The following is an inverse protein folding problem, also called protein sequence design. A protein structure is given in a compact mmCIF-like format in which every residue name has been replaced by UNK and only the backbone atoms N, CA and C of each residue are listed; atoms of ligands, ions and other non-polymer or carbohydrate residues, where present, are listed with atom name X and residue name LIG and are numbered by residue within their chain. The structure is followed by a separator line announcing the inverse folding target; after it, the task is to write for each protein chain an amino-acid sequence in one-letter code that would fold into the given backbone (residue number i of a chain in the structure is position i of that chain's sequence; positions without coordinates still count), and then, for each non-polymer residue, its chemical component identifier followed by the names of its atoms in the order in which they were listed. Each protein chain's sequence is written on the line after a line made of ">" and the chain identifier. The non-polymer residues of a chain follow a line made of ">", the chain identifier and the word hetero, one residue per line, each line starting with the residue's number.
data_IF_652613226594
#
_entry.id   IF_652613226594
#
_cell.length_a   1.000
_cell.length_b   1.000
_cell.length_c   1.000
_cell.angle_alpha   90.00
_cell.angle_beta   90.00
_cell.angle_gamma   90.00
#
_symmetry.space_group_name_H-M   'P 1'
#
loop_
_entity.id
_entity.type
_entity.pdbx_description
1 polymer ?
#
# COMPACT_ATOMS: atom_id res chain seq x y z
N UNK A 1 -1.82 -3.62 25.89
CA UNK A 1 -1.98 -2.13 25.90
C UNK A 1 -0.31 -1.39 26.10
N UNK A 2 0.40 -2.01 26.91
CA UNK A 2 2.02 -0.64 26.68
C UNK A 2 3.18 -1.23 25.69
N UNK A 3 2.78 -2.28 25.10
CA UNK A 3 3.54 -2.94 24.10
C UNK A 3 2.71 -2.22 22.28
N UNK A 4 1.63 -1.98 22.80
CA UNK A 4 0.97 -1.36 21.39
C UNK A 4 1.32 0.13 21.51
N UNK A 5 1.46 0.76 22.72
CA UNK A 5 2.42 2.09 22.04
C UNK A 5 4.36 2.61 21.13
N UNK A 6 4.45 1.24 22.05
CA UNK A 6 6.06 1.27 21.35
C UNK A 6 6.38 0.97 20.09
N UNK A 7 5.38 0.22 19.04
CA UNK A 7 5.55 0.06 18.00
C UNK A 7 5.34 1.62 16.95
N UNK A 8 4.48 2.02 17.48
CA UNK A 8 4.32 4.19 17.31
C UNK A 8 5.71 4.85 16.97
N UNK A 9 5.99 4.43 18.39
CA UNK A 9 7.30 5.42 18.61
C UNK A 9 8.62 5.17 18.21
N UNK A 10 8.40 3.91 17.46
CA UNK A 10 9.81 3.55 16.89
C UNK A 10 9.76 3.84 15.38
N UNK A 11 8.75 4.13 14.45
CA UNK A 11 8.09 4.40 12.97
C UNK A 11 8.91 5.55 12.35
N UNK A 12 9.39 7.07 13.21
CA UNK A 12 10.00 7.84 12.88
C UNK A 12 11.40 7.48 12.98
N UNK A 13 11.85 6.41 13.01
CA UNK A 13 13.17 6.12 13.19
C UNK A 13 14.01 6.11 11.46
N UNK A 14 15.36 6.28 10.82
CA UNK A 14 15.51 6.25 9.82
C UNK A 14 16.00 4.56 9.87
N UNK A 15 15.25 3.92 8.39
CA UNK A 15 15.86 2.27 8.46
C UNK A 15 16.34 1.77 6.97
N UNK A 16 17.06 0.84 7.59
CA UNK A 16 17.76 0.24 6.15
C UNK A 16 16.71 -0.78 5.83
N UNK A 17 16.93 -1.18 4.34
CA UNK A 17 15.45 -2.69 4.26
C UNK A 17 15.51 -3.38 5.27
N UNK A 18 16.94 -3.79 5.48
CA UNK A 18 16.84 -4.99 6.48
C UNK A 18 16.40 -4.68 7.91
N UNK A 19 16.25 -3.27 8.13
CA UNK A 19 15.85 -2.97 9.81
C UNK A 19 14.04 -2.91 9.56
N UNK A 20 14.24 -2.34 8.48
CA UNK A 20 12.43 -2.31 8.07
C UNK A 20 12.01 -4.19 7.67
N UNK A 21 12.52 -5.23 7.33
CA UNK A 21 12.29 -6.28 7.61
C UNK A 21 11.93 -6.79 8.87
N UNK A 22 13.10 -6.52 9.65
CA UNK A 22 13.10 -7.01 10.68
C UNK A 22 12.20 -6.47 11.98
N UNK A 23 11.98 -5.21 11.64
CA UNK A 23 10.93 -4.34 12.10
C UNK A 23 9.26 -4.88 11.60
N UNK A 24 9.00 -5.21 10.91
CA UNK A 24 7.58 -6.07 9.87
C UNK A 24 7.89 -7.34 10.86
N UNK A 25 8.71 -8.06 10.59
CA UNK A 25 8.69 -9.60 11.25
C UNK A 25 8.16 -9.73 12.37
N UNK A 26 8.97 -8.55 13.42
CA UNK A 26 8.63 -8.29 14.48
C UNK A 26 7.45 -8.08 15.17
N UNK A 27 6.61 -7.13 14.40
CA UNK A 27 5.13 -6.88 14.39
C UNK A 27 4.37 -7.72 14.12
N UNK A 28 4.99 -8.31 13.02
CA UNK A 28 3.88 -9.56 12.63
C UNK A 28 3.75 -11.04 13.59
N UNK A 29 5.10 -10.92 13.96
CA UNK A 29 5.05 -11.96 15.00
C UNK A 29 4.09 -11.50 16.65
N UNK A 30 4.36 -10.01 16.74
CA UNK A 30 3.96 -10.14 18.17
C UNK A 30 2.35 -9.87 17.41
N UNK A 31 1.72 -9.76 16.42
CA UNK A 31 0.23 -10.03 16.43
C UNK A 31 -0.07 -11.04 16.31
N UNK A 32 0.54 -12.33 15.77
CA UNK A 32 0.22 -13.85 16.52
C UNK A 32 -0.22 -14.49 18.03
N UNK A 33 0.54 -13.36 18.60
CA UNK A 33 0.21 -13.86 20.40
C UNK A 33 -0.58 -13.23 21.00
N UNK A 34 -1.40 -11.88 20.29
CA UNK A 34 -1.47 -11.18 20.97
C UNK A 34 -3.09 -11.10 19.93
N UNK A 35 -4.24 -11.45 20.70
CA UNK A 35 -5.56 -11.34 19.78
C UNK A 35 -6.43 -10.15 19.92
N UNK A 36 -5.79 -9.62 20.24
CA UNK A 36 -6.92 -7.99 20.82
C UNK A 36 -6.11 -7.21 19.19
N UNK A 37 -4.76 -7.45 19.81
CA UNK A 37 -3.98 -6.79 18.49
C UNK A 37 -4.24 -7.00 17.20
N UNK A 38 -4.48 -8.25 16.68
CA UNK A 38 -4.59 -9.26 15.81
C UNK A 38 -6.17 -8.31 15.02
N UNK A 39 -7.56 -8.76 16.12
CA UNK A 39 -8.95 -7.98 15.91
C UNK A 39 -8.54 -6.22 15.47
N UNK A 40 -8.01 -5.83 15.80
CA UNK A 40 -7.73 -4.49 15.74
C UNK A 40 -6.65 -4.18 14.31
N UNK A 41 -5.68 -4.98 14.07
CA UNK A 41 -4.96 -4.95 12.58
C UNK A 41 -5.77 -5.45 12.02
N UNK A 42 -6.49 -6.24 11.73
CA UNK A 42 -7.46 -6.81 10.76
C UNK A 42 -8.66 -5.33 10.47
N UNK A 43 -9.14 -5.62 11.44
CA UNK A 43 -9.82 -4.14 11.24
C UNK A 43 -9.58 -2.52 10.49
N UNK A 44 -7.98 -2.65 10.16
CA UNK A 44 -7.67 -1.72 9.64
C UNK A 44 -7.70 -0.30 10.75
N UNK A 45 -7.60 -0.20 11.63
CA UNK A 45 -7.90 0.86 12.58
C UNK A 45 -6.51 1.10 14.00
N UNK A 46 -6.42 2.88 13.97
CA UNK A 46 -5.74 3.16 14.67
C UNK A 46 -4.02 3.19 14.58
N UNK A 47 -3.18 2.32 15.14
CA UNK A 47 -1.93 2.19 14.68
C UNK A 47 -1.69 0.92 13.83
N UNK A 48 -2.64 0.56 13.53
CA UNK A 48 -2.62 -0.65 12.57
C UNK A 48 -2.82 -0.27 11.15
N UNK A 49 -3.93 0.98 10.67
CA UNK A 49 -4.23 1.88 9.82
C UNK A 49 -2.57 2.41 9.16
N UNK A 50 -1.95 2.76 10.03
CA UNK A 50 -0.70 3.15 9.58
C UNK A 50 0.33 2.50 8.61
N UNK A 51 0.52 1.55 9.52
CA UNK A 51 1.17 0.31 9.56
C UNK A 51 1.06 -0.32 8.36
N UNK A 52 -0.33 -0.24 7.79
CA UNK A 52 -0.82 -0.98 6.74
C UNK A 52 -0.82 0.17 5.62
N UNK A 53 -1.04 1.17 5.85
CA UNK A 53 -0.96 2.23 4.56
C UNK A 53 0.32 2.76 4.37
N UNK A 54 0.77 3.27 5.48
CA UNK A 54 2.31 3.67 5.24
C UNK A 54 3.60 3.35 5.45
N UNK A 55 3.91 1.89 6.51
CA UNK A 55 4.70 1.43 6.57
C UNK A 55 5.37 -0.16 5.90
N UNK A 56 3.68 -0.17 5.52
CA UNK A 56 4.00 -1.50 4.55
C UNK A 56 4.64 -1.47 3.00
N UNK A 57 3.83 0.05 2.12
CA UNK A 57 4.20 0.29 1.27
C UNK A 57 5.20 1.10 1.31
N UNK A 58 5.98 1.63 2.11
CA UNK A 58 7.54 2.44 2.21
C UNK A 58 8.38 1.12 2.48
N UNK A 59 8.19 -0.16 3.03
CA UNK A 59 9.10 -1.23 2.89
C UNK A 59 8.63 -2.01 1.67
N UNK A 60 8.54 -2.39 1.28
CA UNK A 60 7.57 -2.82 -0.31
C UNK A 60 8.62 -1.99 -1.28
N UNK A 61 8.47 -0.64 -0.87
CA UNK A 61 9.35 0.62 -2.26
C UNK A 61 10.98 0.11 -1.57
N UNK A 62 11.39 -0.24 -0.24
CA UNK A 62 12.87 -0.13 0.22
C UNK A 62 13.14 -0.97 -0.69
N UNK A 63 12.13 -2.59 -0.84
CA UNK A 63 12.64 -3.99 -1.24
C UNK A 63 13.08 -3.84 -3.42
N UNK A 64 12.66 -2.63 -3.85
CA UNK A 64 11.82 -2.18 -5.16
C UNK A 64 13.81 -2.13 -6.01
N UNK A 65 14.10 -2.20 -7.39
CA UNK A 65 14.86 -1.87 -7.87
C UNK A 65 14.95 -0.36 -8.13
N UNK A 66 14.00 0.57 -7.88
CA UNK A 66 13.78 1.84 -8.08
C UNK A 66 14.40 2.32 -6.42
N UNK A 67 14.86 1.88 -5.21
CA UNK A 67 15.39 1.95 -3.73
C UNK A 67 16.62 2.61 -4.04
N UNK A 68 17.50 3.57 -3.83
CA UNK A 68 18.58 4.08 -4.45
C UNK A 68 19.52 3.45 -3.11
N UNK A 69 20.46 2.56 -3.42
CA UNK A 69 21.49 1.80 -2.79
C UNK A 69 22.02 2.67 -1.53
N UNK A 70 22.09 1.95 -0.18
CA UNK A 70 22.71 2.33 1.24
C UNK A 70 21.82 3.80 1.10
N UNK A 71 20.30 3.58 1.29
CA UNK A 71 19.45 4.70 1.67
C UNK A 71 18.66 4.25 2.77
N UNK A 72 18.02 4.94 3.79
CA UNK A 72 17.31 4.83 4.75
C UNK A 72 16.02 5.43 4.86
N UNK A 73 14.95 4.35 4.74
CA UNK A 73 13.48 4.92 5.06
C UNK A 73 13.11 5.47 6.65
N UNK A 74 12.29 6.73 7.02
CA UNK A 74 11.70 7.35 7.95
C UNK A 74 10.01 7.92 7.54
N UNK A 75 9.63 7.24 8.34
CA UNK A 75 7.71 7.31 8.03
C UNK A 75 7.57 8.82 8.52
N UNK A 76 6.89 9.58 8.38
CA UNK A 76 6.67 10.61 8.80
C UNK A 76 5.00 11.11 8.97
N UNK A 77 5.16 11.20 10.81
CA UNK A 77 3.81 10.87 11.67
C UNK A 77 3.14 12.14 11.20
N UNK A 78 2.46 12.63 10.74
CA UNK A 78 0.93 13.91 10.75
C UNK A 78 0.57 14.21 9.16
N UNK A 79 0.15 15.49 9.43
CA UNK A 79 -0.19 16.00 7.88
C UNK A 79 0.68 16.93 7.55
N UNK A 80 1.75 16.14 6.87
CA UNK A 80 3.24 16.84 6.13
C UNK A 80 2.94 17.58 4.54
N UNK A 81 1.91 16.54 4.35
CA UNK A 81 1.37 15.99 2.65
C UNK A 81 2.09 14.91 1.81
N UNK A 82 3.51 14.29 2.97
CA UNK A 82 3.81 12.60 2.31
C UNK A 82 4.03 12.19 3.92
N UNK A 83 4.07 10.62 3.26
CA UNK A 83 3.88 9.82 4.43
C UNK A 83 5.56 8.82 5.20
N UNK A 84 6.35 8.88 3.75
CA UNK A 84 7.73 8.58 3.78
C UNK A 84 8.92 9.83 3.65
N UNK A 85 9.75 9.55 3.85
CA UNK A 85 10.89 10.44 3.36
C UNK A 85 12.40 8.78 3.00
N UNK A 86 12.84 8.72 1.94
CA UNK A 86 13.54 8.27 1.56
C UNK A 86 15.23 9.07 1.45
N UNK A 87 16.18 8.70 2.08
CA UNK A 87 17.48 9.37 2.63
C UNK A 87 18.42 8.86 2.40
N UNK A 88 19.32 9.61 1.31
CA UNK A 88 20.57 8.52 0.58
C UNK A 88 21.77 8.63 1.75
N UNK A 89 22.75 8.30 0.69
CA UNK A 89 23.78 8.30 2.04
C UNK A 89 24.74 9.36 1.70
N UNK A 90 24.58 10.34 1.05
CA UNK A 90 25.17 11.82 0.66
C UNK A 90 24.08 12.61 1.50
N UNK A 91 22.98 12.46 1.99
CA UNK A 91 21.87 12.99 3.02
C UNK A 91 20.87 13.74 2.13
N UNK A 92 21.22 13.50 0.42
CA UNK A 92 19.55 14.01 -0.18
C UNK A 92 18.16 13.05 0.57
N UNK A 93 17.28 13.92 0.40
CA UNK A 93 16.34 13.50 0.95
C UNK A 93 15.24 14.03 -0.29
N UNK A 94 14.54 11.91 -0.79
CA UNK A 94 13.12 12.38 -1.54
C UNK A 94 12.19 11.97 -0.50
N UNK A 95 10.90 12.70 -0.47
CA UNK A 95 9.57 12.36 -0.06
C UNK A 95 8.68 11.64 -0.94
N UNK A 96 7.76 10.88 -0.43
CA UNK A 96 6.79 9.98 -0.62
C UNK A 96 5.48 10.52 -0.05
N UNK A 97 4.63 10.22 -1.26
CA UNK A 97 3.39 10.18 -0.46
C UNK A 97 2.49 8.99 -0.99
N UNK A 98 1.79 7.87 -0.09
CA UNK A 98 1.28 6.47 -0.64
C UNK A 98 -0.26 7.00 -0.88
N UNK A 99 -0.71 6.66 -2.07
CA UNK A 99 -2.61 6.08 -2.27
C UNK A 99 -2.95 4.70 -2.22
N UNK A 100 -3.79 4.58 -1.86
CA UNK A 100 -4.13 3.34 -2.35
C UNK A 100 -6.02 3.65 -2.15
N UNK A 101 -7.01 3.19 -3.22
CA UNK A 101 -8.23 3.00 -2.95
C UNK A 101 -8.64 1.99 -2.09
N UNK A 102 -9.56 2.16 -1.11
CA UNK A 102 -10.07 1.42 0.13
C UNK A 102 -11.38 1.05 -0.27
N UNK A 103 -11.94 -0.39 -0.29
CA UNK A 103 -12.98 -0.46 -0.37
C UNK A 103 -13.72 -0.56 1.33
N UNK A 104 -14.04 0.72 1.80
CA UNK A 104 -14.06 0.77 3.51
C UNK A 104 -14.87 -0.38 3.99
N UNK A 105 -16.05 -0.18 3.28
CA UNK A 105 -17.57 -1.22 3.74
C UNK A 105 -17.22 -2.28 3.75
N UNK A 106 -16.03 -2.99 2.34
CA UNK A 106 -15.72 -4.06 2.14
C UNK A 106 -14.93 -5.28 3.00
N UNK A 107 -13.58 -3.97 3.08
CA UNK A 107 -12.51 -4.35 3.98
C UNK A 107 -13.48 -4.33 5.78
N UNK A 108 -14.64 -3.61 6.01
CA UNK A 108 -15.04 -4.11 7.18
C UNK A 108 -15.90 -5.34 7.37
N UNK A 109 -17.00 -5.68 6.40
CA UNK A 109 -17.41 -6.64 6.37
C UNK A 109 -16.17 -8.10 6.45
N UNK A 110 -15.13 -8.27 5.80
CA UNK A 110 -14.27 -8.80 5.91
C UNK A 110 -13.66 -9.22 7.10
N UNK A 111 -13.06 -7.92 8.08
CA UNK A 111 -12.37 -8.31 9.16
C UNK A 111 -13.52 -8.40 9.94
N UNK A 112 -14.71 -8.24 10.20
CA UNK A 112 -15.83 -8.49 11.11
C UNK A 112 -15.81 -10.41 11.08
N UNK A 113 -16.38 -10.43 10.04
CA UNK A 113 -16.32 -12.21 9.71
C UNK A 113 -14.88 -12.80 10.25
N UNK A 114 -13.44 -12.46 9.61
CA UNK A 114 -12.42 -12.71 10.45
C UNK A 114 -12.59 -12.52 11.89
N UNK A 115 -13.08 -11.57 12.38
CA UNK A 115 -12.59 -11.10 13.91
C UNK A 115 -13.90 -12.43 15.13
N UNK A 116 -15.45 -12.38 14.40
CA UNK A 116 -16.18 -13.01 14.82
C UNK A 116 -16.12 -14.45 14.68
N UNK A 117 -15.41 -15.14 13.17
CA UNK A 117 -16.22 -16.65 13.27
C UNK A 117 -14.25 -16.94 12.54
N UNK A 118 -13.44 -16.61 12.37
CA UNK A 118 -12.43 -17.14 11.42
C UNK A 118 -12.21 -17.08 10.56
N UNK A 119 -13.27 -16.78 9.34
CA UNK A 119 -13.36 -16.94 8.36
C UNK A 119 -14.19 -15.62 7.25
N UNK A 120 -13.87 -14.86 6.56
CA UNK A 120 -14.70 -14.08 5.97
C UNK A 120 -15.48 -14.81 4.57
N UNK A 121 -17.34 -14.79 4.59
CA UNK A 121 -17.17 -15.31 2.76
C UNK A 121 -16.93 -14.59 1.84
N UNK A 122 -15.96 -15.16 1.12
CA UNK A 122 -15.75 -14.17 -0.35
C UNK A 122 -17.11 -14.67 -0.70
N UNK A 123 -18.17 -13.58 -1.39
CA UNK A 123 -19.19 -13.83 -2.13
C UNK A 123 -19.03 -14.17 -3.23
N UNK A 124 -19.14 -15.48 -3.47
CA UNK A 124 -19.55 -16.45 -4.55
C UNK A 124 -20.23 -15.78 -5.92
N UNK A 125 -19.76 -14.82 -6.19
CA UNK A 125 -20.02 -14.03 -7.58
C UNK A 125 -19.88 -15.29 -8.82
N UNK A 126 -21.06 -15.40 -9.65
CA UNK A 126 -20.79 -15.51 -10.91
C UNK A 126 -19.58 -14.00 -11.98
N UNK A 127 -18.91 -14.63 -12.60
CA UNK A 127 -18.42 -14.39 -13.55
C UNK A 127 -18.58 -12.64 -14.37
N UNK A 128 -19.85 -12.29 -14.55
CA UNK A 128 -20.19 -10.99 -14.21
C UNK A 128 -20.20 -10.05 -13.09
N UNK A 129 -20.44 -10.81 -12.08
CA UNK A 129 -20.54 -10.25 -10.26
C UNK A 129 -19.11 -9.45 -10.24
N UNK A 130 -18.22 -10.25 -10.58
CA UNK A 130 -16.49 -10.39 -10.62
C UNK A 130 -16.26 -9.22 -11.75
N UNK A 131 -16.62 -9.13 -12.83
CA UNK A 131 -16.23 -8.39 -13.59
C UNK A 131 -16.96 -6.53 -13.16
N UNK A 132 -18.33 -6.72 -12.90
CA UNK A 132 -18.68 -5.69 -12.45
C UNK A 132 -17.67 -4.78 -11.18
N UNK A 133 -17.29 -5.74 -10.46
CA UNK A 133 -17.02 -5.19 -9.12
C UNK A 133 -15.53 -4.95 -9.32
N UNK A 134 -14.54 -5.82 -10.40
CA UNK A 134 -13.36 -4.80 -10.98
C UNK A 134 -13.35 -3.87 -11.60
N UNK A 135 -14.66 -3.89 -12.75
CA UNK A 135 -15.04 -2.27 -13.12
C UNK A 135 -14.93 -1.23 -12.25
N UNK A 136 -15.58 -1.68 -11.21
CA UNK A 136 -15.95 -0.40 -10.29
C UNK A 136 -14.55 -0.10 -9.45
N UNK A 137 -13.71 -1.14 -9.09
CA UNK A 137 -12.46 -0.81 -8.07
C UNK A 137 -11.42 -0.20 -8.89
N UNK A 138 -11.13 -0.31 -10.74
CA UNK A 138 -10.31 0.36 -11.40
C UNK A 138 -10.97 1.83 -11.56
N UNK A 139 -12.39 1.76 -11.58
CA UNK A 139 -12.87 3.24 -11.70
C UNK A 139 -12.44 3.76 -11.00
N UNK A 140 -12.70 3.81 -9.49
CA UNK A 140 -12.94 4.04 -8.00
C UNK A 140 -10.94 4.75 -8.04
N UNK A 141 -10.58 3.53 -8.12
CA UNK A 141 -8.32 3.39 -8.45
C UNK A 141 -8.33 4.93 -9.56
N UNK A 142 -8.97 4.96 -10.39
CA UNK A 142 -8.24 6.17 -11.49
C UNK A 142 -9.31 7.46 -10.76
N UNK A 143 -10.09 7.44 -10.34
CA UNK A 143 -10.45 8.45 -9.96
C UNK A 143 -10.16 9.14 -8.20
N UNK A 144 -9.26 8.39 -7.29
CA UNK A 144 -8.31 8.29 -6.64
C UNK A 144 -7.54 8.92 -6.89
N UNK A 145 -6.80 8.60 -8.08
CA UNK A 145 -5.76 9.55 -8.73
C UNK A 145 -5.57 10.31 -9.50
N UNK A 146 -6.90 10.77 -9.99
CA UNK A 146 -7.55 12.22 -10.46
C UNK A 146 -7.59 13.31 -9.14
N UNK A 147 -7.71 12.69 -8.08
CA UNK A 147 -7.64 13.29 -6.94
C UNK A 147 -6.30 13.77 -6.48
N UNK A 148 -5.68 13.07 -6.56
CA UNK A 148 -3.81 13.73 -6.61
C UNK A 148 -3.55 14.18 -7.15
N UNK A 149 -3.90 13.68 -8.62
CA UNK A 149 -3.25 15.00 -9.87
C UNK A 149 -3.43 16.31 -9.69
N UNK A 150 -5.00 16.77 -9.08
CA UNK A 150 -5.54 18.09 -8.65
C UNK A 150 -4.66 18.85 -7.95
N UNK A 151 -3.43 17.96 -6.95
CA UNK A 151 -2.42 18.43 -5.90
C UNK A 151 -1.44 18.87 -6.32
N UNK A 152 -0.85 19.79 -5.46
CA UNK A 152 0.72 20.42 -5.85
C UNK A 152 1.76 19.52 -5.02
N UNK A 153 2.04 18.31 -5.69
CA UNK A 153 3.01 17.54 -5.21
C UNK A 153 4.92 17.42 -5.48
N UNK A 154 4.92 18.91 -6.17
CA UNK A 154 6.09 19.25 -6.11
C UNK A 154 7.48 19.32 -5.27
N UNK A 155 7.75 17.99 -6.00
CA UNK A 155 9.29 18.06 -4.96
C UNK A 155 8.68 16.60 -4.46
N UNK A 156 7.79 15.87 -4.27
CA UNK A 156 7.13 14.68 -3.79
C UNK A 156 7.22 13.27 -4.45
N UNK A 157 7.34 12.29 -4.43
CA UNK A 157 6.86 11.35 -5.47
C UNK A 157 5.84 10.59 -4.75
N UNK A 158 5.13 10.06 -5.98
CA UNK A 158 3.74 9.32 -5.53
C UNK A 158 3.82 8.18 -5.56
N UNK A 159 3.46 7.15 -4.97
CA UNK A 159 2.86 5.71 -4.81
C UNK A 159 1.57 5.41 -4.62
N UNK A 160 1.79 4.94 -5.84
CA UNK A 160 0.31 4.60 -5.87
C UNK A 160 0.27 2.83 -5.37
N UNK A 161 -0.74 1.88 -4.66
CA UNK A 161 -1.00 0.67 -4.73
C UNK A 161 -2.02 0.18 -4.62
N UNK A 162 -2.47 -1.09 -5.33
CA UNK A 162 -3.82 -1.53 -6.10
C UNK A 162 -3.27 -2.88 -5.52
N UNK A 163 -4.41 -3.83 -5.29
CA UNK A 163 -4.83 -4.95 -4.91
C UNK A 163 -5.36 -5.80 -6.16
N UNK A 164 -5.02 -6.61 -7.04
CA UNK A 164 -5.47 -7.21 -8.32
C UNK A 164 -6.28 -8.71 -7.30
N UNK A 165 -5.69 -9.26 -6.41
CA UNK A 165 -5.52 -10.52 -5.99
C UNK A 165 -6.69 -10.86 -5.95
N UNK A 166 -7.54 -10.20 -5.63
CA UNK A 166 -9.30 -10.93 -5.59
C UNK A 166 -10.30 -10.37 -6.93
N UNK A 167 -9.01 -10.82 -8.52
CA UNK A 167 -9.90 -10.57 -9.45
C UNK A 167 -8.44 -11.48 -10.74
N UNK A 168 -7.51 -11.53 -10.22
CA UNK A 168 -6.68 -11.67 -11.20
C UNK A 168 -6.81 -12.93 -12.13
N UNK A 169 -7.13 -14.21 -11.55
CA UNK A 169 -7.45 -15.23 -12.57
C UNK A 169 -8.70 -14.44 -13.47
N UNK A 170 -9.32 -14.29 -13.28
CA UNK A 170 -10.72 -14.38 -14.06
C UNK A 170 -10.55 -13.29 -14.87
N UNK A 171 -9.31 -11.74 -15.01
CA UNK A 171 -9.73 -10.39 -15.08
C UNK A 171 -8.14 -10.31 -16.48
N UNK A 172 -7.28 -11.01 -16.31
CA UNK A 172 -6.00 -11.18 -17.02
C UNK A 172 -5.93 -10.45 -18.50
N UNK A 173 -7.19 -11.20 -19.19
CA UNK A 173 -7.47 -11.09 -20.21
C UNK A 173 -8.03 -9.86 -20.73
N UNK A 174 -8.53 -9.15 -20.33
CA UNK A 174 -9.45 -7.97 -20.26
C UNK A 174 -8.89 -6.45 -19.84
N UNK A 175 -8.34 -5.75 -21.13
CA UNK A 175 -7.54 -4.32 -21.33
C UNK A 175 -7.75 -3.52 -20.31
N UNK A 176 -9.05 -3.36 -20.83
CA UNK A 176 -10.07 -2.24 -19.73
C UNK A 176 -9.84 -1.84 -18.19
N UNK A 177 -9.79 -3.24 -17.74
CA UNK A 177 -9.58 -4.00 -15.95
C UNK A 177 -8.01 -4.27 -15.96
N UNK A 178 -7.54 -4.17 -16.48
CA UNK A 178 -5.90 -4.57 -17.11
C UNK A 178 -4.93 -3.35 -16.24
N UNK A 179 -3.91 -4.38 -16.09
CA UNK A 179 -2.65 -3.09 -15.29
C UNK A 179 -2.26 -2.07 -16.40
N UNK A 180 -2.32 -2.59 -17.49
CA UNK A 180 -1.72 -2.08 -18.93
C UNK A 180 -2.53 -0.83 -18.71
N UNK A 181 -4.05 -0.94 -19.03
CA UNK A 181 -5.35 0.53 -18.54
C UNK A 181 -4.54 1.49 -17.98
N UNK A 182 -4.47 1.02 -16.51
CA UNK A 182 -4.29 2.06 -15.48
C UNK A 182 -2.84 2.42 -15.64
N UNK A 183 -1.63 1.56 -16.34
CA UNK A 183 0.01 2.15 -16.59
C UNK A 183 -0.53 3.45 -16.93
N UNK A 184 -1.27 3.12 -18.68
CA UNK A 184 -1.39 4.08 -19.83
C UNK A 184 -2.49 5.33 -19.24
N UNK A 185 -2.86 5.21 -18.16
CA UNK A 185 -3.85 6.33 -17.33
C UNK A 185 -3.18 6.97 -16.43
N UNK A 186 -1.82 6.33 -15.92
CA UNK A 186 -1.01 6.93 -15.48
C UNK A 186 -0.08 8.27 -16.13
N UNK A 187 0.21 7.60 -17.25
CA UNK A 187 1.50 8.28 -18.13
C UNK A 187 0.65 9.40 -18.61
N UNK A 188 -0.65 9.17 -19.00
CA UNK A 188 -1.42 10.69 -19.57
C UNK A 188 -2.27 11.32 -18.86
N UNK A 189 -2.07 11.24 -17.25
CA UNK A 189 -2.64 11.80 -16.43
C UNK A 189 -1.43 13.33 -16.08
N UNK A 190 -2.03 14.47 -15.66
CA UNK A 190 -0.99 15.40 -15.35
C UNK A 190 -0.21 15.55 -13.93
N UNK A 191 0.14 14.11 -13.43
CA UNK A 191 0.38 14.53 -11.64
C UNK A 191 1.52 15.65 -11.60
N UNK A 192 1.21 16.87 -10.76
CA UNK A 192 2.16 17.53 -10.48
C UNK A 192 3.42 16.88 -9.21
N UNK A 193 4.04 15.99 -9.61
CA UNK A 193 4.75 14.96 -8.73
C UNK A 193 5.97 14.84 -9.47
N UNK A 194 7.53 14.53 -8.20
CA UNK A 194 8.64 14.64 -8.77
C UNK A 194 8.47 13.24 -9.73
N UNK A 195 7.82 11.77 -9.34
CA UNK A 195 7.82 10.66 -10.13
C UNK A 195 6.50 10.20 -9.21
N UNK A 196 6.01 9.38 -10.57
CA UNK A 196 5.04 8.42 -10.35
C UNK A 196 5.33 6.99 -10.06
N UNK A 197 5.06 6.22 -9.08
CA UNK A 197 5.23 4.32 -9.05
C UNK A 197 3.86 3.83 -8.75
N UNK A 198 4.27 2.62 -9.04
CA UNK A 198 2.82 1.46 -9.50
C UNK A 198 3.47 0.16 -8.51
N UNK A 199 2.85 -0.05 -7.24
CA UNK A 199 2.93 -1.02 -6.50
C UNK A 199 1.62 -2.14 -7.61
N UNK A 200 1.70 -3.64 -7.69
CA UNK A 200 0.49 -4.36 -8.08
C UNK A 200 0.82 -5.30 -6.96
N UNK A 201 0.17 -5.67 -6.12
CA UNK A 201 -0.15 -6.42 -5.05
C UNK A 201 -1.37 -7.57 -6.05
N UNK A 202 -0.68 -8.78 -6.25
CA UNK A 202 -1.74 -9.86 -6.66
C UNK A 202 -1.99 -11.06 -5.98
N UNK A 203 -1.39 -10.72 -5.04
CA UNK A 203 -1.33 -11.93 -3.86
C UNK A 203 -0.18 -12.75 -4.03
N UNK A 204 1.25 -12.06 -4.81
CA UNK A 204 2.69 -12.97 -4.12
C UNK A 204 3.07 -12.67 -3.11
N UNK A 205 4.25 -12.81 -2.68
CA UNK A 205 5.17 -12.96 -1.51
C UNK A 205 5.51 -10.83 -1.59
N UNK A 206 6.07 -10.36 -0.45
CA UNK A 206 6.58 -9.60 -0.29
C UNK A 206 7.67 -8.63 -1.36
N UNK A 207 8.93 -9.58 -1.69
CA UNK A 207 9.86 -9.68 -2.31
C UNK A 207 9.86 -9.37 -3.96
N UNK A 208 8.51 -10.60 -4.09
CA UNK A 208 8.20 -10.59 -5.54
C UNK A 208 7.13 -9.29 -6.16
N UNK A 209 6.29 -9.00 -5.08
CA UNK A 209 5.74 -7.73 -5.21
C UNK A 209 6.57 -6.54 -5.43
N UNK A 210 7.51 -6.51 -4.46
CA UNK A 210 8.52 -5.35 -4.90
C UNK A 210 9.57 -5.07 -6.02
N UNK A 211 9.71 -6.42 -6.27
CA UNK A 211 10.73 -6.66 -7.79
C UNK A 211 9.76 -6.12 -8.88
N UNK A 212 8.11 -5.70 -8.87
CA UNK A 212 7.84 -5.55 -10.05
C UNK A 212 6.89 -4.28 -9.67
N UNK A 213 7.68 -3.54 -8.57
CA UNK A 213 7.01 -2.00 -8.57
C UNK A 213 7.48 -1.43 -9.91
N UNK A 214 6.74 -0.64 -10.62
CA UNK A 214 7.08 0.40 -11.61
C UNK A 214 7.16 1.92 -11.57
N UNK A 215 8.10 1.94 -12.17
CA UNK A 215 8.39 3.54 -12.13
C UNK A 215 7.61 3.71 -13.59
N UNK A 216 6.56 4.88 -13.36
CA UNK A 216 5.69 5.14 -14.46
C UNK A 216 6.09 6.12 -15.35
N UNK A 217 6.16 7.41 -14.64
CA UNK A 217 6.44 8.62 -14.63
C UNK A 217 7.58 9.51 -13.99
#
# INVERSE_FOLDING_TARGET
>A
MQQQFDILKELSQYRTPYEMQLYFDYVVDSLKEDKEALKLARSGTGIFKKFNEELVPAYLFSLSPHFPPASKVKLILGKQGYDFIVKDQHGYEEKFEVSAFQEGQRNMEIAKGLNDVGYSHGRVTDYSGLKQRAEYYMNETKQNMLNKAQKDYKGVSLLFSISTSQFFDVLEKEFELSVESLIHFIETTPFQAKTVYLIIDNGHDMPETAANILKVK
#
